data_IF_977972534280
#
_entry.id   IF_977972534280
#
_cell.length_a   1.000
_cell.length_b   1.000
_cell.length_c   1.000
_cell.angle_alpha   90.00
_cell.angle_beta   90.00
_cell.angle_gamma   90.00
#
_symmetry.space_group_name_H-M   'P 1'
#
loop_
_entity.id
_entity.type
_entity.pdbx_description
1 polymer ?
#
# COMPACT_ATOMS: atom_id res chain seq x y z
N UNK A 1 -17.54 12.64 18.97
CA UNK A 1 -15.99 13.05 17.97
C UNK A 1 -14.54 12.27 18.81
N UNK A 2 -14.55 11.93 19.89
CA UNK A 2 -13.42 11.54 20.86
C UNK A 2 -14.09 9.64 20.96
N UNK A 3 -15.66 9.29 21.01
CA UNK A 3 -16.73 8.26 21.06
C UNK A 3 -16.79 7.69 19.70
N UNK A 4 -16.20 8.10 18.30
CA UNK A 4 -16.19 7.45 17.18
C UNK A 4 -14.53 7.24 16.74
N UNK A 5 -13.71 7.86 17.17
CA UNK A 5 -12.26 8.04 17.03
C UNK A 5 -11.84 6.44 17.87
N UNK A 6 -12.43 6.24 19.10
CA UNK A 6 -12.24 5.21 19.73
C UNK A 6 -12.62 4.17 18.67
N UNK A 7 -13.74 4.16 18.55
CA UNK A 7 -14.72 2.88 17.20
C UNK A 7 -13.63 2.64 16.35
N UNK A 8 -13.53 3.48 15.57
CA UNK A 8 -12.36 3.53 13.98
C UNK A 8 -11.25 2.76 14.56
N UNK A 9 -10.55 3.15 15.65
CA UNK A 9 -9.13 2.25 16.04
C UNK A 9 -9.33 0.49 16.77
N UNK A 10 -10.62 0.57 17.21
CA UNK A 10 -11.05 -0.93 17.44
C UNK A 10 -11.32 -1.53 16.44
N UNK A 11 -11.80 -1.16 15.58
CA UNK A 11 -12.03 -2.24 14.21
C UNK A 11 -10.49 -2.56 13.83
N UNK A 12 -9.58 -2.06 13.67
CA UNK A 12 -8.08 -2.31 13.48
C UNK A 12 -7.39 -2.90 13.93
N UNK A 13 -8.19 -2.96 15.67
CA UNK A 13 -7.09 -3.64 16.84
C UNK A 13 -6.72 -4.98 16.72
N UNK A 14 -7.64 -5.87 15.89
CA UNK A 14 -6.84 -7.39 16.08
C UNK A 14 -6.77 -7.70 14.54
N UNK A 15 -6.01 -6.86 13.72
CA UNK A 15 -5.02 -7.04 12.51
C UNK A 15 -4.23 -6.66 12.48
N UNK A 16 -3.93 -5.07 13.29
CA UNK A 16 -2.72 -4.17 12.92
C UNK A 16 -1.40 -4.84 13.00
N UNK A 17 -0.98 -5.85 13.79
CA UNK A 17 -0.14 -6.62 14.51
C UNK A 17 0.08 -7.66 13.00
N UNK A 18 -0.46 -8.41 13.05
CA UNK A 18 -0.53 -9.41 11.82
C UNK A 18 -0.19 -8.54 10.45
N UNK A 19 -1.18 -7.46 10.06
CA UNK A 19 -0.32 -6.92 8.76
C UNK A 19 1.17 -6.38 9.00
N UNK A 20 1.63 -5.38 9.64
CA UNK A 20 3.02 -5.08 9.35
C UNK A 20 3.95 -6.21 9.65
N UNK A 21 3.40 -7.56 10.03
CA UNK A 21 4.43 -8.49 9.74
C UNK A 21 4.61 -9.10 7.76
N UNK A 22 3.44 -8.23 6.98
CA UNK A 22 3.56 -8.38 5.83
C UNK A 22 4.53 -7.95 5.44
N UNK A 23 5.30 -6.76 6.21
CA UNK A 23 5.91 -5.67 5.11
C UNK A 23 7.54 -6.30 5.47
N UNK A 24 8.10 -6.88 6.41
CA UNK A 24 8.87 -7.87 7.22
C UNK A 24 9.23 -8.53 6.25
N UNK A 25 7.78 -9.94 5.77
CA UNK A 25 8.51 -10.52 5.17
C UNK A 25 8.42 -10.28 3.35
N UNK A 26 8.20 -9.00 3.32
CA UNK A 26 8.01 -8.40 1.75
C UNK A 26 10.02 -8.19 1.86
N UNK A 27 10.29 -7.35 2.66
CA UNK A 27 12.20 -7.02 2.90
C UNK A 27 12.74 -8.20 2.80
N UNK A 28 12.34 -9.17 3.94
CA UNK A 28 13.37 -10.70 3.84
C UNK A 28 13.19 -11.56 2.83
N UNK A 29 12.16 -11.24 1.98
CA UNK A 29 11.97 -12.14 0.75
C UNK A 29 12.43 -11.54 -0.51
N UNK A 30 12.59 -10.43 -0.36
CA UNK A 30 13.61 -9.42 -1.64
C UNK A 30 14.80 -10.01 -1.20
N UNK A 31 15.10 -9.54 0.41
CA UNK A 31 16.65 -10.24 0.40
C UNK A 31 17.01 -11.52 -0.17
N UNK A 32 16.16 -12.36 0.68
CA UNK A 32 16.75 -13.80 0.07
C UNK A 32 16.71 -14.22 -1.29
N UNK A 33 15.69 -13.58 -1.96
CA UNK A 33 15.53 -14.00 -3.61
C UNK A 33 16.35 -12.90 -4.37
N UNK A 34 16.39 -11.64 -4.03
CA UNK A 34 17.24 -10.78 -4.91
C UNK A 34 17.85 -9.87 -4.26
N UNK A 35 18.83 -10.39 -3.59
CA UNK A 35 19.95 -9.53 -3.06
C UNK A 35 20.77 -8.57 -3.52
N UNK A 36 21.13 -8.40 -4.63
CA UNK A 36 21.04 -7.30 -5.64
C UNK A 36 20.32 -6.51 -5.36
N UNK A 37 18.90 -6.60 -5.90
CA UNK A 37 17.94 -6.09 -5.55
C UNK A 37 17.86 -4.78 -4.44
N UNK A 38 18.14 -5.85 -3.11
CA UNK A 38 17.73 -5.71 -1.52
C UNK A 38 18.69 -4.57 -1.41
N UNK A 39 20.04 -4.54 -1.35
CA UNK A 39 21.05 -4.06 -1.61
C UNK A 39 21.42 -2.10 -2.10
N UNK A 40 20.58 -2.94 -3.66
CA UNK A 40 20.87 -1.37 -3.94
C UNK A 40 19.29 -0.29 -3.63
N UNK A 41 18.45 -0.83 -3.58
CA UNK A 41 17.03 -0.23 -2.79
C UNK A 41 16.72 0.16 -1.69
N UNK A 42 17.67 -0.44 -0.65
CA UNK A 42 18.10 -0.09 0.60
C UNK A 42 18.88 1.04 0.69
N UNK A 43 20.31 1.40 -0.35
CA UNK A 43 20.71 2.34 -0.08
C UNK A 43 19.94 3.58 -1.14
N UNK A 44 19.77 3.27 -1.90
CA UNK A 44 18.73 4.29 -2.55
C UNK A 44 17.86 5.10 -2.08
N UNK A 45 17.58 3.87 -1.41
CA UNK A 45 16.05 4.32 -0.22
C UNK A 45 16.56 4.87 0.84
N UNK A 46 17.10 4.83 1.55
CA UNK A 46 18.18 4.95 3.22
C UNK A 46 17.12 5.89 3.93
N UNK A 47 16.87 6.99 2.88
CA UNK A 47 15.92 7.80 3.38
C UNK A 47 14.51 7.95 3.57
N UNK A 48 14.16 7.51 2.97
CA UNK A 48 12.13 7.02 2.59
C UNK A 48 12.59 6.06 3.10
N UNK A 49 12.82 5.25 3.59
CA UNK A 49 13.03 3.41 4.52
C UNK A 49 13.09 3.86 5.76
N UNK A 50 14.29 4.54 6.28
CA UNK A 50 14.23 4.69 7.56
C UNK A 50 13.53 5.98 8.32
N UNK A 51 12.42 7.09 7.32
CA UNK A 51 11.56 7.85 7.85
C UNK A 51 10.08 6.29 7.80
N UNK A 52 9.69 5.84 6.92
CA UNK A 52 8.57 5.07 6.84
C UNK A 52 8.84 3.92 8.35
N UNK A 53 10.04 3.21 8.59
CA UNK A 53 10.31 2.75 9.98
C UNK A 53 10.13 3.47 11.43
N UNK A 54 10.27 4.90 11.15
CA UNK A 54 9.87 5.80 11.78
C UNK A 54 8.33 5.91 12.33
N UNK A 55 8.20 6.16 11.21
CA UNK A 55 6.32 6.69 10.66
C UNK A 55 5.28 5.25 11.38
N UNK A 56 5.75 3.59 11.23
CA UNK A 56 5.40 2.10 11.96
C UNK A 56 6.18 2.59 13.60
N UNK A 57 7.36 2.42 14.23
CA UNK A 57 7.70 2.89 15.51
C UNK A 57 6.37 3.71 15.98
N UNK A 58 6.31 5.01 15.50
CA UNK A 58 5.00 5.82 16.14
C UNK A 58 4.00 5.33 16.43
N UNK A 59 3.29 4.76 14.93
CA UNK A 59 2.45 4.57 14.88
C UNK A 59 2.06 2.96 15.92
N UNK A 60 2.68 2.03 16.29
CA UNK A 60 2.56 0.98 17.26
C UNK A 60 2.56 1.70 18.48
N UNK A 61 3.82 2.33 18.71
CA UNK A 61 3.48 2.67 20.63
C UNK A 61 2.60 3.72 20.69
N UNK A 62 2.09 4.87 19.69
CA UNK A 62 0.89 5.18 19.87
C UNK A 62 -0.17 4.58 20.01
N UNK A 63 -0.59 3.57 19.13
CA UNK A 63 -1.54 2.32 19.50
C UNK A 63 -1.57 1.58 20.70
N UNK A 64 -0.86 1.33 21.56
CA UNK A 64 -0.38 0.62 22.55
C UNK A 64 -0.87 1.51 23.60
N UNK A 65 -0.24 2.51 24.27
CA UNK A 65 -0.02 3.82 24.66
C UNK A 65 -1.53 4.54 24.78
N UNK A 66 -1.84 4.81 23.73
CA UNK A 66 -3.21 5.22 23.35
C UNK A 66 -4.17 4.72 24.38
N UNK A 67 -4.42 3.48 24.54
CA UNK A 67 -5.41 2.71 25.50
C UNK A 67 -4.82 3.19 26.98
N UNK A 68 -3.56 3.07 27.34
CA UNK A 68 -3.22 2.96 28.81
C UNK A 68 -3.31 4.64 29.36
N UNK A 69 -3.23 5.61 28.06
CA UNK A 69 -3.29 6.98 28.16
C UNK A 69 -4.08 8.17 29.11
N UNK A 70 -3.77 8.63 29.76
CA UNK A 70 -4.70 9.61 30.64
C UNK A 70 -5.39 11.06 29.63
N UNK A 71 -6.55 11.22 30.11
CA UNK A 71 -6.96 12.03 28.78
C UNK A 71 -6.73 13.16 28.85
N UNK A 72 -5.68 14.01 29.10
CA UNK A 72 -4.79 14.85 29.07
C UNK A 72 -4.10 14.42 27.43
N UNK A 73 -3.66 13.09 27.46
CA UNK A 73 -2.65 13.06 26.76
C UNK A 73 -2.60 11.75 25.37
N UNK A 74 -4.18 11.85 25.55
CA UNK A 74 -4.78 11.14 24.73
C UNK A 74 -5.08 11.80 22.56
N UNK A 75 -4.74 13.38 22.88
CA UNK A 75 -4.36 14.27 22.00
C UNK A 75 -2.98 14.18 21.17
N UNK A 76 -1.98 13.78 22.46
CA UNK A 76 -0.68 13.77 21.50
C UNK A 76 -0.74 12.16 20.97
N UNK A 77 -1.20 11.51 21.65
CA UNK A 77 -0.94 9.81 21.00
C UNK A 77 -1.65 10.06 19.77
N UNK A 78 -2.89 10.28 19.35
CA UNK A 78 -3.97 10.51 18.25
C UNK A 78 -2.99 10.57 17.55
N UNK A 79 -2.15 12.60 17.29
CA UNK A 79 -1.40 12.99 16.62
C UNK A 79 -0.50 11.87 15.85
N UNK A 80 0.01 11.80 17.05
CA UNK A 80 0.97 10.39 16.51
C UNK A 80 0.99 9.31 15.97
N UNK A 81 -0.40 9.44 16.48
CA UNK A 81 -0.45 8.01 15.00
C UNK A 81 -1.06 8.06 13.99
N UNK A 82 -1.69 9.57 13.48
CA UNK A 82 -1.67 10.05 12.73
C UNK A 82 -0.68 10.50 11.83
N UNK A 83 0.15 11.17 12.57
CA UNK A 83 1.70 12.04 11.63
C UNK A 83 2.74 10.48 11.28
N UNK A 84 2.53 9.35 12.09
CA UNK A 84 3.34 7.87 12.12
C UNK A 84 2.30 7.27 10.27
N UNK A 85 1.57 7.23 10.89
CA UNK A 85 1.04 6.55 9.56
C UNK A 85 0.92 7.44 8.45
N UNK A 86 0.60 8.33 8.18
CA UNK A 86 0.83 9.69 7.35
C UNK A 86 2.53 9.29 6.76
N UNK A 87 3.41 9.55 7.55
CA UNK A 87 4.76 9.41 7.46
C UNK A 87 4.70 8.14 6.36
N UNK A 88 4.59 6.73 7.03
CA UNK A 88 4.44 5.63 6.93
C UNK A 88 4.46 5.30 4.96
N UNK A 89 3.08 5.59 5.22
CA UNK A 89 2.66 5.36 3.95
C UNK A 89 2.82 6.26 2.53
N UNK A 90 3.45 7.88 2.80
CA UNK A 90 3.78 8.95 2.30
C UNK A 90 5.54 7.98 1.62
N UNK A 91 6.12 7.87 2.22
CA UNK A 91 7.44 6.93 2.57
C UNK A 91 7.14 5.70 1.61
N UNK A 92 6.29 5.16 1.37
CA UNK A 92 5.82 4.36 1.26
C UNK A 92 6.10 4.09 -0.37
N UNK A 93 4.92 5.04 -0.76
CA UNK A 93 4.24 5.70 -1.68
C UNK A 93 5.76 6.49 -2.45
N UNK A 94 6.29 7.20 -2.42
CA UNK A 94 7.91 7.77 -2.72
C UNK A 94 8.91 6.60 -3.05
N UNK A 95 8.65 5.41 -2.23
CA UNK A 95 10.02 4.24 -2.42
C UNK A 95 9.35 3.93 -3.56
N UNK A 96 8.10 3.47 -4.10
CA UNK A 96 7.83 2.90 -4.96
C UNK A 96 7.84 3.56 -6.37
N UNK A 97 7.54 5.41 -6.12
CA UNK A 97 7.54 6.41 -7.12
C UNK A 97 8.94 6.52 -7.40
N UNK A 98 10.03 6.40 -6.98
CA UNK A 98 11.53 6.21 -7.25
C UNK A 98 11.66 5.31 -7.56
N UNK A 99 11.21 4.00 -7.43
CA UNK A 99 11.73 2.61 -8.16
C UNK A 99 11.16 2.73 -9.89
N UNK A 100 9.86 3.39 -9.92
CA UNK A 100 9.35 3.52 -11.33
C UNK A 100 10.30 4.90 -11.87
N UNK A 101 10.19 5.62 -11.59
CA UNK A 101 11.53 6.99 -12.24
C UNK A 101 12.68 6.42 -12.18
N UNK A 102 13.25 5.29 -11.68
CA UNK A 102 14.02 4.62 -12.17
C UNK A 102 15.52 4.68 -11.36
N UNK A 103 16.11 3.82 -10.91
CA UNK A 103 17.48 3.67 -9.81
C UNK A 103 18.72 4.05 -10.31
N UNK A 104 19.47 4.58 -10.38
CA UNK A 104 20.95 4.63 -11.33
C UNK A 104 21.76 3.78 -10.92
N UNK A 105 22.41 2.74 -11.49
CA UNK A 105 23.38 1.78 -11.08
C UNK A 105 24.57 1.96 -12.04
N UNK A 106 25.25 1.73 -11.14
CA UNK A 106 27.04 1.54 -11.82
C UNK A 106 27.64 0.18 -11.40
N UNK A 107 27.73 -0.44 -11.94
CA UNK A 107 27.83 -2.12 -11.81
C UNK A 107 26.89 -2.93 -10.91
N UNK A 108 27.48 -3.02 -9.64
CA UNK A 108 26.32 -3.14 -8.84
C UNK A 108 25.99 -2.24 -8.01
N UNK A 109 26.38 -1.54 -7.59
CA UNK A 109 26.14 -0.70 -6.50
C UNK A 109 25.12 0.71 -6.89
N UNK A 110 24.37 1.65 -5.79
CA UNK A 110 23.59 2.52 -6.76
C UNK A 110 24.86 3.67 -6.55
N UNK A 111 24.57 4.35 -7.66
CA UNK A 111 25.39 5.08 -8.54
C UNK A 111 24.26 6.81 -8.30
N UNK A 112 23.14 6.95 -7.98
CA UNK A 112 22.34 8.02 -8.09
C UNK A 112 23.09 9.18 -7.16
N UNK A 113 22.00 9.51 -6.65
CA UNK A 113 21.80 10.66 -5.50
C UNK A 113 21.02 10.40 -4.32
N UNK A 114 21.72 10.33 -2.56
CA UNK A 114 20.73 9.88 -1.77
C UNK A 114 19.70 10.73 -1.99
N UNK A 115 19.33 11.61 -2.55
CA UNK A 115 18.18 12.91 -2.56
C UNK A 115 17.27 12.72 -4.16
N UNK A 116 17.77 12.09 -4.71
CA UNK A 116 16.46 11.52 -6.00
C UNK A 116 15.06 10.91 -5.54
N UNK A 117 14.63 10.73 -4.77
CA UNK A 117 13.68 10.32 -3.62
C UNK A 117 12.81 11.73 -3.73
N UNK A 118 13.58 13.34 -4.03
CA UNK A 118 12.75 13.88 -3.62
C UNK A 118 12.27 14.83 -5.07
N UNK A 119 12.58 14.45 -5.92
CA UNK A 119 12.04 14.18 -7.40
C UNK A 119 10.33 14.13 -7.15
N UNK A 120 10.19 15.05 -8.21
CA UNK A 120 8.61 15.45 -7.92
C UNK A 120 8.02 14.60 -8.43
N UNK A 121 8.04 13.48 -9.42
CA UNK A 121 7.39 12.02 -9.31
C UNK A 121 6.90 11.42 -8.50
N UNK A 122 8.62 10.89 -7.91
CA UNK A 122 8.17 10.21 -6.26
C UNK A 122 7.05 10.65 -5.04
N UNK A 123 7.37 12.18 -5.29
CA UNK A 123 6.74 12.75 -4.21
C UNK A 123 5.29 12.51 -4.60
N UNK A 124 4.70 12.86 -5.87
CA UNK A 124 3.79 12.93 -6.18
C UNK A 124 2.99 11.40 -6.06
N UNK A 125 3.68 10.35 -6.16
CA UNK A 125 2.97 8.80 -6.04
C UNK A 125 2.89 8.41 -4.41
N UNK A 126 3.68 9.17 -3.01
CA UNK A 126 3.60 9.63 -2.28
C UNK A 126 2.39 9.76 -1.91
N UNK A 127 1.68 10.98 -2.41
CA UNK A 127 0.54 11.79 -2.05
C UNK A 127 -0.37 10.62 -2.45
N UNK A 128 -0.18 10.15 -3.31
CA UNK A 128 -1.11 8.93 -4.47
C UNK A 128 -1.29 8.16 -3.24
N UNK A 129 -0.77 7.55 -2.76
CA UNK A 129 -0.77 6.17 -1.71
C UNK A 129 -1.51 6.38 -0.56
N UNK A 130 -0.98 7.89 -0.26
CA UNK A 130 -1.97 8.29 1.02
C UNK A 130 -3.27 8.19 0.74
N UNK A 131 -3.85 9.05 -0.66
CA UNK A 131 -4.91 9.16 -0.51
C UNK A 131 -5.49 7.72 -1.12
N UNK A 132 -4.64 6.64 -1.62
CA UNK A 132 -5.31 5.15 -1.66
C UNK A 132 -5.77 4.86 -0.31
N UNK A 133 -4.65 4.58 0.40
CA UNK A 133 -4.74 4.35 1.69
C UNK A 133 -5.95 4.53 2.59
N UNK A 134 -6.12 6.30 2.29
CA UNK A 134 -7.29 6.86 3.21
C UNK A 134 -8.69 6.05 2.64
N UNK A 135 -8.58 6.44 0.89
CA UNK A 135 -9.86 5.92 0.70
C UNK A 135 -10.47 4.17 1.03
N UNK A 136 -9.06 3.66 1.24
CA UNK A 136 -9.07 1.86 1.56
C UNK A 136 -9.93 2.11 3.05
N UNK A 137 -9.52 2.74 3.98
CA UNK A 137 -9.27 2.90 4.91
C UNK A 137 -11.14 3.30 5.53
N UNK A 138 -11.59 4.52 4.43
CA UNK A 138 -13.07 5.29 4.76
C UNK A 138 -13.91 3.79 4.08
N UNK A 139 -13.50 3.03 3.20
CA UNK A 139 -14.25 1.78 2.83
C UNK A 139 -14.60 0.78 3.39
N UNK A 140 -13.35 0.61 4.77
CA UNK A 140 -13.10 -0.34 5.29
C UNK A 140 -14.22 -0.59 7.28
N UNK A 141 -14.17 1.26 7.00
CA UNK A 141 -14.87 2.14 7.86
C UNK A 141 -16.54 1.51 7.47
N UNK A 142 -16.70 1.83 6.54
CA UNK A 142 -18.45 1.58 6.22
C UNK A 142 -18.70 0.36 5.75
N UNK A 143 -17.50 -0.80 6.12
CA UNK A 143 -17.96 -2.12 6.21
C UNK A 143 -17.73 -2.70 7.71
N UNK A 144 -17.65 -1.96 8.57
CA UNK A 144 -17.46 -2.30 10.16
C UNK A 144 -18.24 -1.51 10.99
N UNK A 145 -18.64 -0.16 9.92
CA UNK A 145 -19.47 1.21 11.60
C UNK A 145 -20.68 0.83 10.87
N UNK A 146 -21.84 1.56 11.57
CA UNK A 146 -23.33 1.80 11.39
C UNK A 146 -23.50 3.16 11.81
N UNK A 147 -24.73 3.19 11.02
CA UNK A 147 -25.61 5.11 10.97
C UNK A 147 -24.63 5.80 10.71
N UNK A 148 -24.53 7.15 11.58
CA UNK A 148 -24.25 8.47 11.68
C UNK A 148 -22.50 8.14 11.08
N UNK A 149 -21.44 7.46 11.48
CA UNK A 149 -20.28 7.11 10.79
C UNK A 149 -20.19 6.50 9.65
N UNK A 150 -20.98 5.57 9.20
CA UNK A 150 -21.08 5.23 8.01
C UNK A 150 -21.20 5.88 7.20
N UNK A 151 -22.29 6.79 7.15
CA UNK A 151 -23.13 8.12 6.20
C UNK A 151 -21.71 9.15 6.24
N UNK A 152 -20.93 9.29 7.31
CA UNK A 152 -19.73 10.78 7.44
C UNK A 152 -18.92 9.58 6.13
N UNK A 153 -18.79 8.47 6.36
CA UNK A 153 -16.90 7.86 5.72
C UNK A 153 -17.74 7.80 4.35
N UNK A 154 -19.25 7.63 3.74
CA UNK A 154 -19.74 6.98 2.58
C UNK A 154 -19.77 8.49 2.15
N UNK A 155 -19.94 9.54 2.39
CA UNK A 155 -19.76 10.84 1.93
C UNK A 155 -18.13 10.99 1.57
N UNK A 156 -17.36 10.58 2.42
CA UNK A 156 -15.88 11.28 2.45
C UNK A 156 -15.28 10.02 1.50
N UNK A 157 -15.53 8.94 0.94
CA UNK A 157 -15.66 8.02 -0.04
C UNK A 157 -15.23 8.11 -1.31
N UNK A 158 -16.51 9.14 -1.92
CA UNK A 158 -16.64 10.19 -3.27
C UNK A 158 -15.45 10.87 -3.40
N UNK A 159 -15.37 11.70 -2.81
CA UNK A 159 -14.02 12.93 -2.75
C UNK A 159 -12.59 11.98 -3.18
N UNK A 160 -12.49 11.50 -1.84
CA UNK A 160 -11.76 10.79 -2.26
C UNK A 160 -11.24 9.52 -3.33
N UNK A 161 -12.08 8.57 -3.89
CA UNK A 161 -12.21 8.05 -5.16
C UNK A 161 -11.96 8.90 -6.23
N UNK A 162 -12.60 10.45 -6.17
CA UNK A 162 -12.03 11.18 -7.74
C UNK A 162 -10.68 11.60 -7.33
N UNK A 163 -10.24 11.83 -5.73
CA UNK A 163 -9.10 12.39 -6.12
C UNK A 163 -7.87 11.44 -6.44
N UNK A 164 -8.41 9.74 -5.93
CA UNK A 164 -7.54 8.69 -6.28
C UNK A 164 -7.62 8.28 -8.19
N UNK A 165 -8.87 8.78 -8.66
CA UNK A 165 -8.56 8.62 -10.17
C UNK A 165 -7.83 9.92 -10.40
N UNK A 166 -8.00 10.86 -10.98
CA UNK A 166 -7.25 11.86 -10.81
C UNK A 166 -5.75 11.68 -10.86
N UNK A 167 -4.95 10.90 -9.65
CA UNK A 167 -3.52 10.87 -9.28
C UNK A 167 -3.57 8.97 -10.63
N UNK A 168 -4.10 8.63 -10.73
CA UNK A 168 -3.92 7.49 -11.08
C UNK A 168 -4.34 8.17 -12.89
N UNK A 169 -4.82 8.80 -13.12
CA UNK A 169 -4.79 9.50 -14.43
C UNK A 169 -3.48 10.11 -14.43
N UNK A 170 -3.15 10.94 -13.81
CA UNK A 170 -1.88 11.89 -13.93
C UNK A 170 -0.52 10.96 -13.94
N UNK A 171 -0.60 9.69 -12.98
CA UNK A 171 0.61 8.76 -13.14
C UNK A 171 0.73 7.83 -14.80
N UNK A 172 -0.64 7.86 -15.05
CA UNK A 172 -0.75 6.80 -16.35
C UNK A 172 -0.50 7.92 -17.43
N UNK A 173 -0.40 9.09 -17.46
CA UNK A 173 0.18 9.92 -18.09
C UNK A 173 1.27 10.50 -18.31
N UNK A 174 1.94 10.76 -16.94
CA UNK A 174 3.33 10.98 -16.63
C UNK A 174 4.16 10.07 -16.95
N UNK A 175 3.90 8.51 -16.71
CA UNK A 175 5.02 7.77 -16.82
C UNK A 175 5.10 7.15 -18.04
N UNK A 176 4.37 6.94 -19.20
CA UNK A 176 4.79 7.24 -20.57
C UNK A 176 5.43 8.18 -21.35
N UNK A 177 5.33 9.15 -20.72
CA UNK A 177 6.13 10.57 -21.35
C UNK A 177 7.59 10.94 -21.02
N UNK A 178 7.66 10.28 -19.30
CA UNK A 178 9.00 10.49 -18.83
C UNK A 178 9.35 9.39 -19.44
N UNK A 179 9.03 7.68 -19.72
CA UNK A 179 9.96 6.57 -20.08
C UNK A 179 9.52 6.24 -21.07
N UNK A 180 10.13 6.34 -22.55
CA UNK A 180 9.83 5.33 -24.07
C UNK A 180 9.50 4.07 -23.58
N UNK A 181 10.32 3.44 -22.74
CA UNK A 181 10.10 1.94 -22.20
C UNK A 181 8.76 1.47 -21.67
N UNK A 182 8.59 2.31 -21.18
CA UNK A 182 7.32 1.95 -20.56
C UNK A 182 6.16 2.24 -21.61
N UNK A 183 6.16 3.38 -22.06
CA UNK A 183 5.40 3.89 -23.41
C UNK A 183 5.55 2.83 -24.56
N UNK A 184 6.02 2.33 -24.90
CA UNK A 184 6.33 1.35 -25.88
C UNK A 184 5.40 0.27 -25.45
N UNK A 185 5.83 -0.30 -24.31
CA UNK A 185 5.26 -1.48 -23.36
C UNK A 185 4.14 -1.02 -23.56
N UNK A 186 3.18 -0.34 -23.14
CA UNK A 186 1.85 -0.08 -23.12
C UNK A 186 1.17 0.41 -24.72
N UNK A 187 1.72 0.49 -24.65
CA UNK A 187 1.38 1.54 -26.68
C UNK A 187 1.19 0.85 -27.86
N UNK A 188 2.37 -0.40 -27.52
CA UNK A 188 3.02 -0.92 -28.69
C UNK A 188 1.78 -2.03 -29.22
N UNK A 189 1.48 -2.53 -30.33
CA UNK A 189 0.76 -3.73 -30.65
C UNK A 189 1.71 -5.01 -30.54
N UNK A 190 1.39 -5.74 -30.12
CA UNK A 190 -0.13 -6.12 -29.52
C UNK A 190 0.22 -6.00 -28.24
N UNK A 191 0.57 -5.06 -27.61
CA UNK A 191 0.55 -5.35 -26.28
C UNK A 191 -0.38 -4.47 -25.55
N UNK A 192 -0.45 -3.11 -26.18
CA UNK A 192 -2.26 -3.00 -26.20
C UNK A 192 -3.23 -3.36 -25.80
N UNK A 193 -3.36 -4.51 -26.47
CA UNK A 193 -4.72 -5.16 -26.32
C UNK A 193 -4.34 -6.20 -25.46
N UNK A 194 -3.39 -6.51 -24.79
CA UNK A 194 -3.21 -7.24 -23.56
C UNK A 194 -3.37 -6.45 -22.07
N UNK A 195 -2.71 -5.38 -22.73
CA UNK A 195 -2.96 -4.51 -21.59
C UNK A 195 -3.82 -3.54 -20.91
N UNK A 196 -5.09 -3.21 -22.29
CA UNK A 196 -6.53 -2.65 -22.26
C UNK A 196 -7.17 -2.94 -21.57
N UNK A 197 -7.52 -4.22 -20.93
CA UNK A 197 -8.25 -5.02 -19.27
C UNK A 197 -7.81 -4.20 -18.28
N UNK A 198 -6.62 -3.30 -17.88
CA UNK A 198 -6.30 -2.91 -16.64
C UNK A 198 -6.84 -1.43 -17.05
N UNK A 199 -6.97 -0.83 -17.51
CA UNK A 199 -7.37 0.66 -17.30
C UNK A 199 -9.05 0.50 -17.51
N UNK A 200 -9.81 -0.34 -18.20
CA UNK A 200 -11.27 -0.67 -18.14
C UNK A 200 -11.83 -1.01 -16.69
N UNK A 201 -10.85 -1.82 -16.40
CA UNK A 201 -11.08 -2.57 -15.12
C UNK A 201 -10.91 -1.60 -13.90
N UNK A 202 -10.33 -0.60 -13.97
CA UNK A 202 -10.30 0.52 -13.21
C UNK A 202 -11.40 1.23 -13.31
N UNK A 203 -11.81 1.50 -14.31
CA UNK A 203 -13.19 2.11 -14.62
C UNK A 203 -14.39 2.08 -14.33
N UNK A 204 -14.16 0.54 -14.46
CA UNK A 204 -15.30 -0.27 -13.60
C UNK A 204 -15.69 -0.44 -12.08
N UNK A 205 -14.63 -0.62 -12.02
CA UNK A 205 -14.19 -0.46 -10.41
C UNK A 205 -14.47 0.63 -9.47
N UNK A 206 -14.35 1.72 -10.52
CA UNK A 206 -14.74 2.91 -10.09
C UNK A 206 -15.74 3.09 -9.64
N UNK A 207 -16.83 3.20 -11.08
CA UNK A 207 -18.01 3.50 -11.41
C UNK A 207 -18.93 2.32 -10.60
N UNK A 208 -18.33 0.92 -10.22
CA UNK A 208 -19.01 0.18 -9.39
C UNK A 208 -19.13 0.72 -8.16
N UNK A 209 -17.61 1.27 -7.58
CA UNK A 209 -17.91 1.72 -6.25
C UNK A 209 -18.29 2.68 -5.55
N UNK A 210 -18.54 3.79 -6.93
CA UNK A 210 -19.24 4.93 -6.74
C UNK A 210 -21.26 4.54 -6.56
N UNK A 211 -21.54 3.41 -7.42
CA UNK A 211 -22.60 3.18 -7.05
C UNK A 211 -23.27 2.42 -5.83
N UNK A 212 -22.13 1.57 -5.20
CA UNK A 212 -21.90 0.84 -4.36
C UNK A 212 -21.86 2.09 -3.31
N UNK A 213 -21.47 3.41 -3.08
CA UNK A 213 -21.90 4.16 -2.04
C UNK A 213 -22.81 4.73 -2.20
N UNK A 214 -23.31 5.23 -3.34
CA UNK A 214 -25.01 5.54 -3.42
C UNK A 214 -25.70 4.83 -2.69
N UNK A 215 -25.47 3.51 -2.93
CA UNK A 215 -26.41 2.43 -2.71
C UNK A 215 -26.46 2.03 -0.96
N UNK A 216 -25.58 2.71 -0.34
CA UNK A 216 -25.38 2.37 1.37
C UNK A 216 -25.17 0.75 1.46
N UNK A 217 -24.36 0.65 0.29
CA UNK A 217 -24.30 -1.02 0.50
C UNK A 217 -22.40 -1.04 1.64
N UNK A 218 -23.04 -2.18 2.48
CA UNK A 218 -21.88 -2.93 2.97
C UNK A 218 -20.21 -3.25 2.61
N UNK A 219 -20.59 -4.08 1.77
CA UNK A 219 -19.20 -5.08 1.21
C UNK A 219 -18.83 -4.87 0.09
N UNK A 220 -19.53 -4.14 -0.80
CA UNK A 220 -18.95 -3.83 -2.61
C UNK A 220 -18.14 -2.82 -2.23
N UNK A 221 -17.84 -1.74 -1.22
CA UNK A 221 -17.30 -0.16 -1.53
C UNK A 221 -15.76 -1.00 -0.92
N UNK A 222 -15.67 -1.85 -0.09
CA UNK A 222 -14.32 -2.38 0.19
C UNK A 222 -14.11 -3.24 -0.87
N UNK A 223 -14.63 -4.25 -1.40
CA UNK A 223 -13.59 -4.73 -2.33
C UNK A 223 -13.40 -4.26 -3.72
N UNK A 224 -14.19 -3.43 -4.10
CA UNK A 224 -14.01 -2.77 -5.14
C UNK A 224 -12.75 -1.47 -5.10
N UNK A 225 -12.88 -1.09 -3.78
CA UNK A 225 -11.27 -0.29 -3.40
C UNK A 225 -10.63 -0.96 -3.17
N UNK A 226 -10.30 -2.40 -3.03
CA UNK A 226 -9.28 -3.43 -3.14
C UNK A 226 -9.20 -3.89 -4.39
N UNK A 227 -10.18 -4.08 -5.16
CA UNK A 227 -9.61 -4.29 -6.93
C UNK A 227 -9.10 -2.97 -7.60
N UNK A 228 -9.53 -1.97 -7.06
CA UNK A 228 -8.90 -0.88 -8.28
C UNK A 228 -7.33 -0.65 -7.34
N UNK A 229 -6.90 -0.76 -5.82
CA UNK A 229 -5.70 -0.86 -5.32
C UNK A 229 -4.78 -1.68 -6.31
N UNK A 230 -5.57 -3.09 -5.86
CA UNK A 230 -4.60 -4.08 -7.04
C UNK A 230 -4.43 -4.42 -8.41
N UNK A 231 -5.47 -3.62 -8.98
CA UNK A 231 -5.20 -2.96 -10.60
C UNK A 231 -4.15 -2.42 -10.50
N UNK A 232 -3.92 -1.01 -9.86
CA UNK A 232 -2.68 0.12 -9.61
C UNK A 232 -1.82 -0.77 -9.27
N UNK A 233 -1.18 -0.92 -8.39
CA UNK A 233 -0.23 -1.96 -8.42
C UNK A 233 -0.08 -3.12 -9.52
N UNK A 234 -0.67 -4.06 -10.05
CA UNK A 234 -0.50 -4.30 -10.88
C UNK A 234 -0.44 -3.44 -12.65
N UNK A 235 -0.72 -2.42 -12.51
CA UNK A 235 -0.14 -1.75 -13.34
C UNK A 235 1.09 -1.53 -13.22
N UNK A 236 1.26 -0.87 -11.97
CA UNK A 236 2.75 -0.50 -11.74
C UNK A 236 3.70 -1.65 -12.00
N UNK A 237 4.17 -2.79 -11.47
CA UNK A 237 4.00 -4.17 -11.72
C UNK A 237 4.51 -4.31 -13.43
N UNK A 238 3.40 -4.32 -14.20
CA UNK A 238 3.31 -4.57 -16.04
C UNK A 238 4.57 -3.19 -16.05
N UNK A 239 4.77 -2.27 -15.74
CA UNK A 239 5.35 -1.27 -16.32
C UNK A 239 6.80 -1.20 -15.72
N UNK A 240 7.30 -1.83 -14.67
CA UNK A 240 8.32 -2.08 -14.05
C UNK A 240 9.04 -3.92 -15.62
N UNK A 241 8.17 -4.60 -15.07
CA UNK A 241 8.56 -6.28 -15.51
C UNK A 241 9.13 -5.82 -17.02
N UNK A 242 10.31 -6.36 -17.21
CA UNK A 242 10.85 -7.76 -16.37
C UNK A 242 12.11 -7.20 -15.31
N UNK A 243 12.17 -5.62 -15.36
CA UNK A 243 13.36 -5.20 -14.43
C UNK A 243 12.55 -5.12 -12.78
N UNK A 244 13.30 -5.32 -12.39
CA UNK A 244 13.14 -5.41 -10.90
C UNK A 244 14.01 -3.85 -10.13
N UNK A 245 14.97 -3.09 -10.64
CA UNK A 245 15.42 -2.10 -10.59
C UNK A 245 15.43 -1.25 -12.42
N UNK A 246 14.51 -0.70 -12.54
CA UNK A 246 14.39 0.05 -14.22
C UNK A 246 15.56 0.91 -13.88
N UNK A 247 16.30 0.99 -15.57
CA UNK A 247 16.10 0.42 -16.71
C UNK A 247 17.37 -0.92 -16.45
N UNK A 248 17.94 -0.84 -15.86
CA UNK A 248 19.46 -1.74 -15.71
C UNK A 248 19.45 -3.27 -15.34
N UNK A 249 18.61 -3.11 -14.20
CA UNK A 249 18.48 -4.64 -13.44
C UNK A 249 17.69 -5.31 -13.75
N UNK A 250 17.88 -6.59 -14.37
CA UNK A 250 16.65 -7.71 -14.45
C UNK A 250 16.20 -8.51 -13.39
N UNK A 251 15.46 -9.23 -13.27
CA UNK A 251 14.67 -10.16 -12.28
C UNK A 251 16.15 -11.19 -12.32
N UNK A 252 16.23 -11.39 -13.08
CA UNK A 252 17.29 -12.77 -13.92
C UNK A 252 19.03 -12.18 -13.15
N UNK A 253 19.20 -11.45 -13.43
CA UNK A 253 20.28 -10.57 -12.64
C UNK A 253 20.39 -10.33 -11.30
N UNK A 254 19.48 -10.12 -11.08
CA UNK A 254 19.21 -9.75 -9.20
C UNK A 254 19.19 -11.49 -8.58
N UNK A 255 18.66 -11.67 -8.96
CA UNK A 255 18.32 -13.34 -8.65
C UNK A 255 19.25 -13.94 -7.72
N UNK A 256 18.65 -14.35 -6.36
CA UNK A 256 19.99 -15.31 -5.40
C UNK A 256 20.33 -16.68 -6.59
N UNK A 257 21.21 -17.57 -6.11
CA UNK A 257 21.93 -18.62 -6.87
C UNK A 257 20.41 -19.54 -6.51
N UNK A 258 20.37 -20.96 -7.64
CA UNK A 258 19.25 -21.77 -7.44
C UNK A 258 19.27 -22.60 -5.98
N UNK A 259 19.71 -22.70 -5.83
CA UNK A 259 20.35 -23.73 -4.16
C UNK A 259 19.44 -22.75 -2.90
N UNK A 260 19.55 -21.49 -2.89
CA UNK A 260 19.09 -20.51 -2.14
C UNK A 260 17.50 -19.93 -2.59
N UNK A 261 17.47 -20.15 -3.34
CA UNK A 261 15.90 -19.91 -4.28
C UNK A 261 15.05 -21.15 -3.94
N UNK A 262 15.76 -22.80 -3.98
CA UNK A 262 14.87 -23.42 -4.03
C UNK A 262 14.39 -23.83 -2.52
N UNK A 263 15.80 -23.67 -1.78
CA UNK A 263 15.31 -23.10 0.37
C UNK A 263 14.33 -22.41 0.07
N UNK A 264 14.41 -21.38 -0.14
CA UNK A 264 13.31 -20.20 0.02
C UNK A 264 11.65 -20.79 -0.32
N UNK A 265 12.27 -21.66 -1.45
CA UNK A 265 10.48 -22.17 -1.74
C UNK A 265 9.89 -22.77 -1.44
N UNK A 266 10.72 -24.21 -1.12
CA UNK A 266 10.45 -24.90 0.06
C UNK A 266 9.71 -24.07 1.35
N UNK A 267 10.52 -23.30 1.86
CA UNK A 267 10.05 -22.80 3.34
C UNK A 267 8.62 -21.84 3.11
N UNK A 268 8.86 -21.33 1.82
CA UNK A 268 7.70 -20.57 1.45
C UNK A 268 6.11 -21.40 1.48
N UNK A 269 6.48 -22.29 0.83
CA UNK A 269 5.37 -23.21 0.27
C UNK A 269 4.62 -24.00 1.90
N UNK A 270 5.23 -23.86 2.81
CA UNK A 270 5.03 -24.09 4.07
C UNK A 270 4.40 -23.12 4.91
N UNK A 271 5.24 -21.71 4.76
CA UNK A 271 4.99 -21.21 5.65
C UNK A 271 3.97 -20.23 5.50
N UNK A 272 3.41 -19.71 3.75
CA UNK A 272 2.97 -18.91 4.02
C UNK A 272 1.55 -19.59 3.87
N UNK A 273 1.37 -20.52 3.41
CA UNK A 273 -0.11 -21.19 3.54
C UNK A 273 -0.54 -21.03 5.51
N UNK A 274 0.35 -21.39 6.62
CA UNK A 274 -0.13 -21.55 7.33
C UNK A 274 -0.30 -19.89 8.06
N UNK A 275 0.50 -18.80 7.64
CA UNK A 275 0.53 -17.60 7.67
C UNK A 275 -1.15 -17.26 7.25
N UNK A 276 -1.65 -17.58 6.17
CA UNK A 276 -2.88 -17.44 5.43
C UNK A 276 -4.09 -18.00 6.01
N UNK A 277 -3.73 -19.22 6.34
CA UNK A 277 -4.79 -20.19 7.21
C UNK A 277 -5.20 -19.43 8.93
N UNK A 278 -4.48 -18.97 9.57
CA UNK A 278 -4.55 -18.00 10.51
C UNK A 278 -4.56 -16.82 10.49
N UNK A 279 -4.28 -16.07 9.44
CA UNK A 279 -4.97 -15.20 9.07
C UNK A 279 -6.44 -15.03 8.57
N UNK A 280 -6.96 -15.96 7.90
CA UNK A 280 -8.41 -16.30 7.37
C UNK A 280 -9.02 -16.25 8.59
N UNK A 281 -8.59 -17.28 9.89
CA UNK A 281 -9.00 -17.91 11.01
C UNK A 281 -9.39 -16.64 12.39
N UNK A 282 -8.41 -15.70 12.03
CA UNK A 282 -8.88 -14.18 12.86
C UNK A 282 -9.51 -13.55 12.39
N UNK A 283 -9.70 -13.56 10.53
CA UNK A 283 -10.58 -12.42 10.08
C UNK A 283 -12.01 -12.82 10.50
N UNK A 284 -12.09 -14.52 10.29
CA UNK A 284 -13.26 -14.90 10.41
C UNK A 284 -14.08 -14.80 11.62
N UNK A 285 -13.12 -14.85 12.97
CA UNK A 285 -13.21 -14.95 14.42
C UNK A 285 -13.85 -13.33 14.34
N UNK A 286 -13.74 -12.25 14.17
CA UNK A 286 -13.50 -11.45 13.86
C UNK A 286 -14.54 -10.33 13.06
N UNK A 287 -15.46 -11.30 12.53
CA UNK A 287 -16.02 -10.77 11.50
C UNK A 287 -17.22 -9.84 11.46
N UNK A 288 -17.93 -9.87 12.66
CA UNK A 288 -18.52 -9.48 13.38
C UNK A 288 -18.50 -7.17 13.46
N UNK A 289 -20.02 -6.72 13.02
CA UNK A 289 -19.57 -5.23 13.20
C UNK A 289 -19.50 -4.64 14.72
N UNK A 290 -18.65 -3.69 14.95
CA UNK A 290 -18.17 -3.25 15.94
C UNK A 290 -19.63 -2.38 16.76
N UNK A 291 -19.67 -2.34 18.00
CA UNK A 291 -20.73 -1.91 18.69
C UNK A 291 -20.10 -0.56 19.85
N UNK A 292 -20.92 0.68 19.80
CA UNK A 292 -20.33 1.50 20.46
C UNK A 292 -20.11 1.09 22.23
N UNK A 293 -20.83 0.12 22.48
CA UNK A 293 -20.46 -0.38 23.51
C UNK A 293 -19.93 -1.68 24.00
N UNK A 294 -19.23 -2.05 23.00
CA UNK A 294 -18.26 -3.59 23.43
C UNK A 294 -16.98 -2.87 23.01
N UNK A 295 -16.35 -2.34 24.51
CA UNK A 295 -15.11 -2.02 24.45
C UNK A 295 -14.40 -3.41 24.94
N UNK A 296 -13.43 -3.19 24.03
CA UNK A 296 -12.25 -4.39 24.13
C UNK A 296 -11.84 -5.07 25.35
N UNK A 297 -13.04 -5.59 26.59
CA UNK A 297 -13.04 -6.54 27.43
C UNK A 297 -14.45 -7.29 28.07
#
# INVERSE_FOLDING_TARGET
>A
MAGERDMMVNTVAPVWDGNETWLVLGGAGLYGAFPLAYAVIADALSIPLTAMLIGLIFRGVAFEFRFKAVEHHRAFWDKSFIAGSLLATFSQGVAVGAMLDGIPVSGRSFAGSTLDWLAPFPLFCGVGLVVAYALLGCTWLIMKTEHELHRKMSALATPLLIALLVIIGVISIWTPFTHENISHRWFSMPNLFWFLPVPVLVVLSAWGLRRAIKREAHYSPFLLTLALIFLGFSGLGISIWPNIIPPSVSIWQAASPPQSQAFMLVGSLLIIPMILGYTFWSYYVFRGKIKADEGYH
#
